data_IF_320364034905
#
_entry.id   IF_320364034905
#
_cell.length_a   1.000
_cell.length_b   1.000
_cell.length_c   1.000
_cell.angle_alpha   90.00
_cell.angle_beta   90.00
_cell.angle_gamma   90.00
#
_symmetry.space_group_name_H-M   'P 1'
#
loop_
_entity.id
_entity.type
_entity.pdbx_description
1 polymer ?
#
# COMPACT_ATOMS: atom_id res chain seq x y z
N UNK A 1 -23.17 3.78 2.09
CA UNK A 1 -21.75 3.56 2.35
C UNK A 1 -20.80 3.67 2.09
N UNK A 2 -19.66 3.49 2.75
CA UNK A 2 -18.09 3.18 2.01
C UNK A 2 -18.19 2.27 1.87
N UNK A 3 -17.20 0.94 1.58
CA UNK A 3 -16.42 -0.40 2.30
C UNK A 3 -15.38 0.15 3.08
N UNK A 4 -14.93 -0.58 3.87
CA UNK A 4 -13.70 -0.18 4.87
C UNK A 4 -12.85 -1.02 4.14
N UNK A 5 -12.03 -0.66 4.29
CA UNK A 5 -10.94 -1.49 3.33
C UNK A 5 -9.31 -1.61 4.05
N UNK A 6 -8.70 -2.25 4.07
CA UNK A 6 -7.27 -2.23 4.28
C UNK A 6 -6.80 -3.06 2.85
N UNK A 7 -4.96 -2.52 2.44
CA UNK A 7 -4.58 -2.55 1.29
C UNK A 7 -3.00 -3.44 1.62
N UNK A 8 -2.90 -4.61 1.31
CA UNK A 8 -1.59 -4.87 1.16
C UNK A 8 -0.80 -4.89 0.30
N UNK A 9 0.11 -4.68 -0.18
CA UNK A 9 0.92 -4.14 -1.69
C UNK A 9 2.31 -4.42 -1.35
N UNK A 10 3.11 -4.67 -2.60
CA UNK A 10 4.57 -4.26 -2.59
C UNK A 10 4.76 -3.51 -3.71
N UNK A 11 4.28 -2.39 -3.67
CA UNK A 11 4.50 -1.34 -5.20
C UNK A 11 5.12 -1.19 -5.78
N UNK A 12 4.97 -1.90 -6.65
CA UNK A 12 5.05 -1.41 -8.54
C UNK A 12 3.96 -0.57 -8.72
N UNK A 13 4.09 -0.36 -10.30
CA UNK A 13 3.49 0.65 -10.90
C UNK A 13 1.80 0.23 -10.82
N UNK A 14 1.56 -1.50 -10.99
CA UNK A 14 0.24 -1.75 -10.97
C UNK A 14 -0.65 -1.09 -9.77
N UNK A 15 0.40 -1.38 -8.52
CA UNK A 15 -0.46 -1.47 -6.95
C UNK A 15 -0.57 0.32 -6.36
N UNK A 16 0.72 0.95 -7.37
CA UNK A 16 0.17 2.72 -7.47
C UNK A 16 -0.79 2.95 -8.32
N UNK A 17 -1.01 2.36 -9.23
CA UNK A 17 -2.84 2.84 -9.88
C UNK A 17 -3.63 2.26 -9.23
N UNK A 18 -3.65 1.19 -8.83
CA UNK A 18 -4.56 0.63 -7.56
C UNK A 18 -5.02 1.34 -6.44
N UNK A 19 -3.85 1.98 -5.99
CA UNK A 19 -3.75 2.98 -4.88
C UNK A 19 -4.63 4.40 -5.21
N UNK A 20 -4.20 4.97 -6.71
CA UNK A 20 -5.13 5.79 -6.83
C UNK A 20 -6.15 5.81 -6.91
N UNK A 21 -6.97 4.76 -7.80
CA UNK A 21 -8.22 4.30 -7.78
C UNK A 21 -8.97 3.90 -6.83
N UNK A 22 -8.38 3.37 -5.44
CA UNK A 22 -8.76 3.39 -4.74
C UNK A 22 -9.57 4.24 -3.68
N UNK A 23 -8.28 5.14 -3.75
CA UNK A 23 -8.34 6.38 -2.76
C UNK A 23 -8.93 7.51 -3.50
N UNK A 24 -9.37 7.48 -4.53
CA UNK A 24 -10.44 8.17 -5.30
C UNK A 24 -11.94 7.26 -5.39
N UNK A 25 -11.75 6.38 -5.44
CA UNK A 25 -13.21 5.63 -5.35
C UNK A 25 -13.93 6.40 -3.69
N UNK A 26 -15.26 6.88 -3.93
CA UNK A 26 -16.06 7.22 -2.62
C UNK A 26 -16.95 5.85 -2.37
N UNK A 27 -16.46 4.84 -3.09
CA UNK A 27 -17.23 3.79 -2.60
C UNK A 27 -16.63 3.03 -1.69
N UNK A 28 -15.10 3.37 -1.74
CA UNK A 28 -14.27 2.75 -0.54
C UNK A 28 -13.69 3.37 0.52
N UNK A 29 -13.63 2.96 1.69
CA UNK A 29 -12.52 3.79 2.51
C UNK A 29 -11.48 3.06 3.25
N UNK A 30 -10.79 3.57 2.73
CA UNK A 30 -9.08 3.07 2.74
C UNK A 30 -9.00 3.09 4.31
N UNK A 31 -9.02 2.15 5.22
CA UNK A 31 -8.60 2.39 6.84
C UNK A 31 -6.64 2.17 7.40
N UNK A 32 -6.09 1.30 5.92
CA UNK A 32 -4.87 1.42 6.52
C UNK A 32 -3.96 1.01 5.09
N UNK A 33 -2.73 0.79 4.81
CA UNK A 33 -1.55 0.07 4.19
C UNK A 33 -0.64 -0.28 4.80
N UNK A 34 -0.59 -1.88 4.25
CA UNK A 34 0.48 -2.64 4.77
C UNK A 34 1.27 -3.05 3.18
N UNK A 35 2.76 -3.12 4.03
CA UNK A 35 3.59 -3.08 2.57
C UNK A 35 4.05 -4.22 2.43
N UNK A 36 4.15 -5.23 1.49
CA UNK A 36 4.27 -6.30 1.55
C UNK A 36 5.53 -6.45 0.80
N UNK A 37 6.75 -7.42 0.67
CA UNK A 37 7.89 -7.77 -0.05
C UNK A 37 7.68 -8.41 -1.38
N UNK A 38 7.88 -8.64 -2.52
CA UNK A 38 7.95 -9.52 -3.50
C UNK A 38 8.98 -8.85 -4.53
N UNK A 39 8.90 -8.08 -5.31
CA UNK A 39 9.70 -7.87 -6.18
C UNK A 39 11.08 -6.74 -5.86
N UNK A 40 10.77 -6.19 -5.06
CA UNK A 40 11.87 -4.96 -4.52
C UNK A 40 11.68 -5.15 -3.00
N UNK A 41 13.04 -5.01 -2.36
CA UNK A 41 12.88 -4.84 -0.93
C UNK A 41 11.92 -4.37 -0.29
N UNK A 42 11.81 -4.98 1.31
CA UNK A 42 10.90 -4.45 2.02
C UNK A 42 11.12 -2.82 2.17
N UNK A 43 12.11 -2.51 2.01
CA UNK A 43 12.67 -0.86 2.91
C UNK A 43 12.08 -0.40 1.32
N UNK A 44 12.13 -0.28 0.40
CA UNK A 44 11.96 0.09 -1.09
C UNK A 44 10.21 0.07 -1.20
N UNK A 45 9.46 -1.24 -1.12
CA UNK A 45 8.16 -1.21 -0.89
C UNK A 45 7.46 -0.61 0.31
N UNK A 46 7.93 -0.45 1.48
CA UNK A 46 7.63 0.63 2.91
C UNK A 46 7.52 1.79 2.04
N UNK A 47 8.72 2.51 1.56
CA UNK A 47 8.87 3.44 0.34
C UNK A 47 8.22 4.34 -0.11
N UNK A 48 7.36 3.52 -1.17
CA UNK A 48 6.52 3.43 -2.45
C UNK A 48 5.37 3.64 -1.68
N UNK A 49 4.94 3.11 -1.04
CA UNK A 49 3.76 2.92 0.04
C UNK A 49 3.67 4.54 0.43
N UNK A 50 4.71 5.19 1.17
CA UNK A 50 4.46 5.80 2.17
C UNK A 50 4.92 7.42 0.93
N UNK A 51 5.69 7.09 -0.28
CA UNK A 51 5.73 8.31 -1.47
C UNK A 51 4.55 8.33 -1.44
N UNK A 52 3.66 7.43 -2.32
CA UNK A 52 2.15 7.38 -3.04
C UNK A 52 1.18 7.81 -2.27
N UNK A 53 1.33 7.94 -0.64
CA UNK A 53 0.31 8.31 0.22
C UNK A 53 0.44 10.09 0.53
N UNK A 54 1.89 10.22 0.22
CA UNK A 54 2.21 11.71 0.17
C UNK A 54 1.90 12.59 -1.15
N UNK A 55 2.22 11.90 -2.35
CA UNK A 55 1.81 12.32 -3.29
C UNK A 55 0.31 12.81 -3.43
N UNK A 56 -0.17 11.84 -3.02
CA UNK A 56 -1.62 11.66 -2.90
C UNK A 56 -2.84 12.35 -2.22
N UNK A 57 -1.95 12.99 -1.20
CA UNK A 57 -1.94 13.98 -0.26
C UNK A 57 -3.03 13.40 0.91
N UNK A 58 -2.31 12.28 1.27
CA UNK A 58 -3.36 11.05 2.18
C UNK A 58 -2.37 10.47 3.16
N UNK A 59 -1.86 11.98 4.09
CA UNK A 59 -0.58 11.07 5.37
C UNK A 59 -1.58 10.94 6.41
N UNK A 60 -2.42 10.72 6.43
CA UNK A 60 -3.63 10.71 7.34
C UNK A 60 -3.66 8.78 7.59
N UNK A 61 -3.47 8.22 6.44
CA UNK A 61 -3.91 7.05 6.47
C UNK A 61 -2.47 6.02 7.13
N UNK A 62 -2.47 5.38 7.86
CA UNK A 62 -1.63 4.33 8.70
C UNK A 62 -0.63 3.82 8.08
N UNK A 63 0.39 3.33 8.09
CA UNK A 63 0.97 2.58 7.16
C UNK A 63 2.11 1.64 7.86
N UNK A 64 2.14 0.52 7.40
CA UNK A 64 3.10 -0.53 8.06
C UNK A 64 3.95 -1.17 7.50
N UNK A 65 4.97 -1.52 7.63
CA UNK A 65 5.94 -2.90 7.16
C UNK A 65 5.31 -4.17 7.60
N UNK A 66 5.38 -4.80 6.28
CA UNK A 66 5.20 -5.82 6.61
C UNK A 66 6.38 -7.20 6.81
N UNK A 67 5.99 -8.16 6.27
CA UNK A 67 7.09 -9.73 6.34
C UNK A 67 8.31 -8.87 5.21
N UNK A 68 9.32 -9.58 5.97
CA UNK A 68 10.97 -9.56 5.45
C UNK A 68 10.73 -10.04 3.87
N UNK A 69 10.56 -11.43 4.23
CA UNK A 69 10.66 -12.56 3.42
C UNK A 69 9.82 -13.24 2.92
N UNK A 70 9.61 -14.45 1.78
CA UNK A 70 8.13 -15.21 2.11
C UNK A 70 8.70 -16.40 3.19
N UNK A 71 7.32 -16.65 3.29
CA UNK A 71 7.24 -17.72 4.74
C UNK A 71 8.29 -19.33 4.17
N UNK A 72 8.25 -19.69 2.63
CA UNK A 72 9.39 -20.46 2.27
C UNK A 72 9.99 -19.67 1.02
N UNK A 73 10.88 -19.69 0.59
CA UNK A 73 11.99 -19.02 -0.49
C UNK A 73 12.99 -18.98 -0.14
N UNK A 74 13.96 -19.57 -0.29
CA UNK A 74 15.30 -18.58 -0.74
C UNK A 74 15.99 -17.22 -1.19
#
# INVERSE_FOLDING_TARGET
MALPIMIDCDPGHDDAIALVLALASPELEVKAVTASAGNQTPEKTLRNVLRMLTLLNRPDIPVAGGAWKPLMRD
#
